data_IF_669701990366
#
_entry.id   IF_669701990366
#
_cell.length_a   1.000
_cell.length_b   1.000
_cell.length_c   1.000
_cell.angle_alpha   90.00
_cell.angle_beta   90.00
_cell.angle_gamma   90.00
#
_symmetry.space_group_name_H-M   'P 1'
#
loop_
_entity.id
_entity.type
_entity.pdbx_description
1 polymer ?
#
# COMPACT_ATOMS: atom_id res chain seq x y z
N UNK A 1 48.00 -7.99 -25.42
CA UNK A 1 46.94 -7.73 -25.30
C UNK A 1 45.74 -7.42 -24.71
N UNK A 2 45.62 -6.65 -23.80
CA UNK A 2 44.75 -6.35 -22.77
C UNK A 2 43.62 -5.58 -23.49
N UNK A 3 42.48 -6.47 -23.05
CA UNK A 3 41.30 -6.21 -24.02
C UNK A 3 40.47 -5.10 -22.38
N UNK A 4 40.54 -3.86 -22.54
CA UNK A 4 39.77 -3.22 -21.57
C UNK A 4 38.34 -4.06 -21.90
N UNK A 5 37.64 -4.78 -21.02
CA UNK A 5 35.98 -4.92 -20.81
C UNK A 5 35.53 -3.53 -20.72
N UNK A 6 34.69 -2.51 -21.58
CA UNK A 6 34.19 -1.69 -21.47
C UNK A 6 33.02 -1.90 -20.54
N UNK A 7 33.19 -1.07 -19.16
CA UNK A 7 32.29 -1.28 -17.90
C UNK A 7 30.97 -1.47 -19.15
N UNK A 8 29.83 -1.90 -19.01
CA UNK A 8 28.67 -2.74 -19.57
C UNK A 8 27.35 -1.43 -18.72
N UNK A 9 27.45 -0.71 -19.47
CA UNK A 9 26.68 0.74 -19.22
C UNK A 9 24.74 0.69 -19.42
N UNK A 10 24.20 0.44 -18.76
CA UNK A 10 22.58 0.67 -19.21
C UNK A 10 22.26 0.99 -19.93
N UNK A 11 21.44 0.85 -20.81
CA UNK A 11 20.98 1.64 -22.08
C UNK A 11 19.35 1.13 -21.97
N UNK A 12 18.92 2.07 -23.29
CA UNK A 12 17.15 1.92 -23.67
C UNK A 12 17.00 2.04 -22.08
N UNK A 13 15.51 1.03 -22.69
CA UNK A 13 14.33 0.64 -21.63
C UNK A 13 14.79 1.06 -20.10
N UNK A 14 15.87 -0.01 -19.99
CA UNK A 14 15.90 0.02 -18.40
C UNK A 14 16.32 1.54 -18.03
N UNK A 15 16.97 2.08 -18.80
CA UNK A 15 17.32 3.61 -18.43
C UNK A 15 16.30 4.63 -18.61
N UNK A 16 15.37 4.01 -19.29
CA UNK A 16 14.46 5.00 -19.44
C UNK A 16 12.88 4.87 -18.46
N UNK A 17 12.84 3.05 -17.64
CA UNK A 17 12.66 3.05 -16.71
C UNK A 17 12.60 3.80 -15.27
N UNK A 18 13.93 3.76 -15.43
CA UNK A 18 14.89 5.01 -13.95
C UNK A 18 14.11 6.43 -14.38
N UNK A 19 14.55 6.99 -15.24
CA UNK A 19 13.84 8.05 -15.81
C UNK A 19 12.43 7.94 -15.26
N UNK A 20 11.58 7.23 -15.56
CA UNK A 20 10.04 7.25 -15.60
C UNK A 20 9.79 7.28 -13.90
N UNK A 21 10.49 6.17 -13.33
CA UNK A 21 10.29 6.05 -11.69
C UNK A 21 10.84 7.47 -10.87
N UNK A 22 11.75 8.11 -11.25
CA UNK A 22 12.16 9.44 -10.80
C UNK A 22 11.10 10.62 -11.32
N UNK A 23 10.78 10.65 -12.36
CA UNK A 23 9.47 11.85 -12.68
C UNK A 23 8.33 11.32 -11.81
N UNK A 24 8.18 10.54 -11.77
CA UNK A 24 6.70 9.87 -11.15
C UNK A 24 6.70 10.38 -9.69
N UNK A 25 7.48 10.01 -8.90
CA UNK A 25 8.30 10.08 -7.63
C UNK A 25 8.20 11.54 -7.01
N UNK A 26 8.49 12.94 -8.36
CA UNK A 26 8.29 13.90 -8.19
C UNK A 26 7.17 14.48 -8.08
N UNK A 27 6.27 13.87 -9.18
CA UNK A 27 5.14 14.62 -9.85
C UNK A 27 3.74 14.06 -8.61
N UNK A 28 4.18 12.90 -8.23
CA UNK A 28 3.57 12.49 -7.22
C UNK A 28 3.72 13.50 -5.75
N UNK A 29 4.97 13.83 -5.17
CA UNK A 29 4.96 14.59 -4.69
C UNK A 29 4.25 15.93 -4.58
N UNK A 30 4.34 16.15 -5.87
CA UNK A 30 3.74 17.94 -6.40
C UNK A 30 1.98 17.71 -6.60
N UNK A 31 1.42 16.26 -6.38
CA UNK A 31 0.27 16.35 -6.75
C UNK A 31 -0.42 16.16 -5.47
N UNK A 32 -0.12 14.57 -5.11
CA UNK A 32 -0.76 14.06 -3.86
C UNK A 32 0.11 14.56 -2.39
N UNK A 33 0.57 15.78 -2.29
CA UNK A 33 0.90 16.22 -0.78
C UNK A 33 -0.12 16.64 0.44
N UNK A 34 -1.38 16.98 -0.42
CA UNK A 34 -2.63 17.55 -0.17
C UNK A 34 -3.20 15.99 1.07
N UNK A 35 -3.27 14.80 -0.01
CA UNK A 35 -4.11 13.95 0.32
C UNK A 35 -2.92 12.89 1.22
N UNK A 36 -1.75 12.66 1.02
CA UNK A 36 -0.62 12.70 1.34
C UNK A 36 -1.21 12.67 3.28
N UNK A 37 -0.84 14.27 3.35
CA UNK A 37 -0.54 15.07 4.94
C UNK A 37 -1.99 14.84 5.40
N UNK A 38 -3.27 14.84 4.68
CA UNK A 38 -4.69 14.03 5.48
C UNK A 38 -4.53 12.65 5.34
N UNK A 39 -4.38 11.75 4.94
CA UNK A 39 -4.18 10.35 5.41
C UNK A 39 -2.65 10.49 6.67
N UNK A 40 -1.73 10.55 6.49
CA UNK A 40 -0.78 10.86 7.59
C UNK A 40 -1.63 11.30 8.68
N UNK A 41 -2.58 12.20 8.84
CA UNK A 41 -2.96 12.88 10.30
C UNK A 41 -4.04 12.01 10.44
N UNK A 42 -4.65 11.32 9.52
CA UNK A 42 -5.86 10.18 10.42
C UNK A 42 -5.22 9.15 10.72
N UNK A 43 -4.28 8.27 10.37
CA UNK A 43 -3.33 7.34 10.90
C UNK A 43 -2.44 8.42 12.34
N UNK A 44 -2.10 8.82 12.21
CA UNK A 44 -1.67 9.67 13.56
C UNK A 44 -2.86 9.93 14.49
N UNK A 45 -4.09 10.19 14.28
CA UNK A 45 -5.02 10.19 15.15
C UNK A 45 -5.57 8.86 15.77
N UNK A 46 -5.62 8.34 14.68
CA UNK A 46 -6.12 6.43 14.33
C UNK A 46 -4.93 5.85 16.04
N UNK A 47 -4.08 6.27 15.85
CA UNK A 47 -2.75 5.54 16.85
C UNK A 47 -3.32 6.53 18.15
N UNK A 48 -3.29 8.03 18.36
CA UNK A 48 -3.63 8.50 19.63
C UNK A 48 -4.20 7.68 20.29
N UNK A 49 -5.49 7.49 19.24
CA UNK A 49 -6.91 6.96 20.12
C UNK A 49 -7.03 5.19 20.38
N UNK A 50 -5.65 4.94 20.39
CA UNK A 50 -5.33 3.48 20.23
C UNK A 50 -5.95 2.56 19.79
N UNK A 51 -5.70 2.90 18.16
CA UNK A 51 -6.80 2.28 16.78
C UNK A 51 -4.83 1.28 16.60
N UNK A 52 -5.23 0.67 15.27
CA UNK A 52 -4.22 -0.01 14.47
C UNK A 52 -4.59 0.36 13.33
N UNK A 53 -3.35 0.67 11.96
CA UNK A 53 -3.18 0.70 11.05
C UNK A 53 -3.26 -0.25 10.10
N UNK A 54 -4.71 -0.51 9.60
CA UNK A 54 -4.81 -1.92 8.80
C UNK A 54 -4.60 -2.00 7.30
N UNK A 55 -3.92 -2.50 6.76
CA UNK A 55 -3.28 -2.70 5.18
C UNK A 55 -3.85 -3.52 4.49
N UNK A 56 -4.35 -3.50 3.31
CA UNK A 56 -5.11 -4.67 2.62
C UNK A 56 -4.59 -4.47 1.04
N UNK A 57 -4.13 -5.56 0.03
CA UNK A 57 -4.23 -5.30 -1.31
C UNK A 57 -3.82 -6.82 -2.02
N UNK A 58 -4.44 -6.50 -3.08
CA UNK A 58 -4.42 -8.32 -3.66
C UNK A 58 -3.87 -8.09 -4.99
N UNK A 59 -2.96 -9.23 -5.32
CA UNK A 59 -1.85 -10.05 -6.21
C UNK A 59 -0.71 -8.78 -5.58
N UNK A 60 -0.16 -8.46 -6.52
CA UNK A 60 1.40 -7.41 -6.17
C UNK A 60 0.97 -6.10 -5.02
N UNK A 61 -0.25 -6.06 -5.15
CA UNK A 61 -0.45 -4.90 -4.34
C UNK A 61 -0.41 -5.02 -2.73
N UNK A 62 -0.28 -6.15 -2.35
CA UNK A 62 0.13 -6.37 -1.08
C UNK A 62 1.12 -6.63 -0.70
N UNK A 63 2.11 -6.47 -1.54
CA UNK A 63 3.79 -6.07 -1.33
C UNK A 63 3.75 -4.63 -0.70
N UNK A 64 2.97 -4.04 -0.76
CA UNK A 64 2.68 -2.18 -0.05
C UNK A 64 2.53 -2.68 1.27
N UNK A 65 1.49 -3.86 1.99
CA UNK A 65 1.17 -4.09 2.91
C UNK A 65 2.28 -4.74 3.57
N UNK A 66 2.98 -5.38 2.88
CA UNK A 66 3.89 -6.25 4.01
C UNK A 66 5.39 -5.18 3.81
N UNK A 67 5.47 -4.13 3.63
CA UNK A 67 6.37 -3.74 3.42
C UNK A 67 7.01 -2.56 4.08
N UNK A 68 5.12 -2.37 4.92
CA UNK A 68 5.65 -1.64 6.60
C UNK A 68 4.97 -2.60 7.65
N UNK A 69 4.97 -3.71 7.40
CA UNK A 69 4.90 -4.68 8.13
C UNK A 69 6.34 -4.80 8.81
N UNK A 70 6.06 -4.97 10.35
CA UNK A 70 7.29 -5.61 10.91
C UNK A 70 8.98 -5.06 10.65
N UNK A 71 8.72 -4.04 10.43
CA UNK A 71 10.46 -3.72 9.74
C UNK A 71 10.97 -2.54 10.91
N UNK A 72 12.20 -2.38 10.26
CA UNK A 72 12.70 -0.95 11.06
C UNK A 72 12.45 0.00 10.53
N UNK A 73 12.02 1.51 11.11
CA UNK A 73 11.39 2.07 11.02
C UNK A 73 9.62 2.43 10.72
N UNK A 74 9.22 1.12 11.20
CA UNK A 74 8.13 1.26 10.73
C UNK A 74 6.68 1.56 12.07
N UNK A 75 6.06 1.50 11.73
CA UNK A 75 4.77 1.97 12.75
C UNK A 75 4.55 0.54 13.75
N UNK A 76 4.91 0.32 14.83
CA UNK A 76 4.39 -1.16 15.29
C UNK A 76 2.82 -1.34 15.34
N UNK A 77 1.68 -0.52 15.81
CA UNK A 77 0.47 -0.55 15.53
C UNK A 77 0.27 -0.75 13.95
N UNK A 78 0.57 -1.16 13.82
CA UNK A 78 0.26 -2.08 11.51
C UNK A 78 0.10 -3.09 11.59
N UNK A 79 -0.97 -3.59 11.02
CA UNK A 79 -1.71 -4.85 10.98
C UNK A 79 -2.13 -5.15 9.40
N UNK A 80 -1.10 -5.97 8.47
CA UNK A 80 -1.07 -6.09 7.33
C UNK A 80 -1.87 -7.55 7.16
N UNK A 81 -3.28 -7.28 6.63
CA UNK A 81 -3.92 -7.86 5.82
C UNK A 81 -3.84 -8.65 4.99
N UNK A 82 -2.79 -9.95 4.94
CA UNK A 82 -2.35 -10.65 4.02
C UNK A 82 -3.19 -11.65 3.81
N UNK A 83 -4.26 -11.94 2.92
CA UNK A 83 -5.20 -12.63 2.14
C UNK A 83 -4.34 -13.77 1.43
N UNK A 84 -4.14 -14.75 1.23
CA UNK A 84 -3.94 -15.98 0.48
C UNK A 84 -4.71 -16.39 -0.81
N UNK A 85 -5.59 -16.37 -0.36
CA UNK A 85 -7.12 -16.57 -1.64
C UNK A 85 -7.04 -15.56 -2.51
N UNK A 86 -6.42 -14.30 -2.68
CA UNK A 86 -5.99 -13.57 -3.35
C UNK A 86 -5.11 -12.83 -3.81
N UNK A 87 -3.31 -13.21 -2.94
CA UNK A 87 -2.46 -13.20 -3.15
C UNK A 87 -1.84 -13.12 -4.47
N UNK A 88 -2.28 -13.70 -5.48
CA UNK A 88 -1.66 -14.86 -6.76
C UNK A 88 -0.69 -15.46 -6.13
N UNK A 89 -0.17 -15.95 -5.05
CA UNK A 89 1.45 -16.54 -4.88
C UNK A 89 1.29 -17.91 -4.39
N UNK A 90 0.17 -18.59 -4.39
CA UNK A 90 -0.14 -19.59 -4.22
C UNK A 90 -0.95 -20.39 -5.22
N UNK A 91 -1.64 -19.54 -5.96
CA UNK A 91 -2.36 -20.04 -6.98
C UNK A 91 -3.12 -18.79 -7.94
N UNK A 92 -2.29 -18.32 -9.12
CA UNK A 92 -2.23 -17.31 -10.37
C UNK A 92 -4.03 -17.13 -10.47
N UNK A 93 -4.31 -18.29 -10.81
CA UNK A 93 -5.61 -18.66 -11.90
C UNK A 93 -6.65 -18.20 -10.74
N UNK A 94 -6.67 -19.21 -9.51
CA UNK A 94 -8.13 -19.39 -8.21
C UNK A 94 -8.03 -17.81 -7.86
N UNK A 95 -6.15 -16.91 -7.69
CA UNK A 95 -6.90 -15.71 -7.18
C UNK A 95 -6.88 -14.42 -7.79
N UNK A 96 -6.96 -14.43 -9.20
CA UNK A 96 -7.72 -13.88 -9.91
C UNK A 96 -8.87 -13.82 -10.26
N UNK A 97 -9.55 -15.11 -10.52
CA UNK A 97 -10.97 -15.15 -10.15
C UNK A 97 -11.57 -14.94 -8.54
N UNK A 98 -10.68 -15.40 -7.53
CA UNK A 98 -11.28 -15.01 -6.11
C UNK A 98 -11.27 -13.05 -5.90
N UNK A 99 -10.70 -12.55 -6.66
CA UNK A 99 -10.44 -11.21 -6.74
C UNK A 99 -11.73 -10.68 -7.19
N UNK A 100 -12.47 -11.54 -7.79
CA UNK A 100 -14.10 -10.62 -8.56
C UNK A 100 -14.75 -11.33 -7.48
N UNK A 101 -14.85 -12.11 -6.81
CA UNK A 101 -15.94 -12.14 -5.62
C UNK A 101 -16.36 -11.22 -5.52
N UNK A 102 -17.79 -10.82 -5.55
CA UNK A 102 -18.53 -9.91 -4.29
C UNK A 102 -18.54 -10.71 -2.95
N UNK A 103 -19.14 -9.71 -1.55
CA UNK A 103 -19.04 -9.77 -0.48
C UNK A 103 -17.57 -10.53 0.38
N UNK A 104 -16.61 -11.25 -0.95
CA UNK A 104 -15.48 -11.36 -0.27
C UNK A 104 -14.54 -10.73 0.53
N UNK A 105 -14.93 -9.62 0.04
CA UNK A 105 -14.38 -8.34 1.00
C UNK A 105 -14.53 -7.87 2.32
N UNK A 106 -15.88 -8.24 2.03
CA UNK A 106 -16.99 -7.77 3.56
C UNK A 106 -16.30 -9.44 4.83
N UNK A 107 -16.26 -10.37 3.88
CA UNK A 107 -15.99 -11.65 4.84
C UNK A 107 -14.51 -11.15 5.70
N UNK A 108 -13.24 -10.54 5.22
CA UNK A 108 -12.00 -10.31 5.31
C UNK A 108 -12.33 -9.28 6.65
N UNK A 109 -13.14 -8.30 6.09
CA UNK A 109 -13.27 -7.14 7.38
C UNK A 109 -13.69 -7.63 8.52
N UNK A 110 -15.14 -8.50 8.49
CA UNK A 110 -15.80 -9.13 9.46
C UNK A 110 -14.52 -10.24 10.20
N UNK A 111 -14.04 -10.64 9.74
CA UNK A 111 -13.07 -11.40 10.24
C UNK A 111 -11.97 -11.06 11.00
N UNK A 112 -11.39 -9.87 10.67
CA UNK A 112 -10.63 -9.37 10.93
C UNK A 112 -10.89 -8.02 12.64
N UNK A 113 -12.22 -8.13 12.55
CA UNK A 113 -13.14 -7.50 13.33
C UNK A 113 -12.53 -5.88 13.23
N UNK A 114 -12.14 -5.08 11.87
CA UNK A 114 -12.48 -3.69 12.20
C UNK A 114 -13.32 -2.93 12.64
N UNK A 115 -12.60 -2.11 13.37
CA UNK A 115 -13.47 -1.24 13.85
C UNK A 115 -12.93 0.12 14.20
N UNK A 116 -13.61 1.79 14.69
CA UNK A 116 -13.44 2.62 15.33
C UNK A 116 -12.35 2.13 15.98
N UNK A 117 -11.00 3.32 16.77
CA UNK A 117 -10.91 3.57 16.10
C UNK A 117 -9.55 3.46 14.74
N UNK A 118 -9.45 2.33 14.20
CA UNK A 118 -8.72 1.66 13.13
C UNK A 118 -8.79 3.12 11.91
N UNK A 119 -7.63 2.41 11.29
CA UNK A 119 -8.09 3.31 9.77
C UNK A 119 -7.05 2.33 8.79
N UNK A 120 -8.46 2.48 7.92
CA UNK A 120 -8.10 0.93 6.41
C UNK A 120 -7.58 1.57 5.27
N UNK A 121 -6.06 1.39 4.84
CA UNK A 121 -5.28 1.86 3.59
C UNK A 121 -5.42 0.22 2.87
N UNK A 122 -6.56 0.48 1.40
CA UNK A 122 -6.66 -0.17 0.61
C UNK A 122 -5.91 -0.34 -0.47
N UNK A 123 -5.26 -1.33 -0.68
CA UNK A 123 -4.39 -0.90 -2.36
C UNK A 123 -4.58 -1.92 -3.46
N UNK A 124 -4.75 -0.99 -4.19
CA UNK A 124 -5.27 -1.98 -5.76
C UNK A 124 -4.60 -0.86 -7.01
N UNK A 125 -3.83 -1.27 -7.66
CA UNK A 125 -3.57 -0.93 -8.79
C UNK A 125 -4.70 -0.58 -9.90
N UNK A 126 -5.20 -1.19 -10.42
CA UNK A 126 -6.49 -1.13 -11.15
C UNK A 126 -7.63 -0.92 -10.72
N UNK A 127 -8.05 -0.44 -9.21
CA UNK A 127 -9.04 0.13 -8.34
C UNK A 127 -10.28 -0.54 -9.13
N UNK A 128 -10.52 -1.74 -9.73
CA UNK A 128 -11.68 -2.43 -10.62
C UNK A 128 -11.83 -3.37 -10.65
N UNK A 129 -11.43 -4.70 -9.13
CA UNK A 129 -11.65 -5.70 -8.67
C UNK A 129 -12.91 -5.50 -7.53
N UNK A 130 -13.83 -6.39 -6.90
CA UNK A 130 -14.69 -6.37 -6.73
C UNK A 130 -14.24 -6.71 -4.82
N UNK A 131 -12.94 -7.37 -4.45
CA UNK A 131 -12.65 -7.47 -3.15
C UNK A 131 -12.04 -5.86 -2.85
N UNK A 132 -11.40 -5.58 -3.38
CA UNK A 132 -10.89 -4.21 -2.87
C UNK A 132 -11.85 -3.16 -2.74
N UNK A 133 -13.33 -2.84 -3.62
CA UNK A 133 -14.20 -2.19 -2.92
C UNK A 133 -14.76 -2.42 -1.97
N UNK A 134 -15.51 -4.16 -2.07
CA UNK A 134 -16.09 -4.75 -1.19
C UNK A 134 -15.23 -4.35 0.27
N UNK A 135 -14.15 -4.31 0.96
CA UNK A 135 -13.56 -4.03 2.07
C UNK A 135 -13.36 -2.61 2.44
N UNK A 136 -13.54 -1.51 1.32
CA UNK A 136 -13.59 -0.34 1.13
C UNK A 136 -15.42 -0.19 2.11
N UNK A 137 -15.98 -0.47 1.38
CA UNK A 137 -17.76 -0.74 1.77
C UNK A 137 -17.67 -1.12 3.30
N UNK A 138 -17.20 -2.08 3.17
CA UNK A 138 -17.49 -3.01 4.65
C UNK A 138 -16.87 -2.57 5.92
N UNK A 139 -15.72 -1.66 5.43
CA UNK A 139 -14.65 -0.79 6.87
C UNK A 139 -15.82 0.21 7.11
N UNK A 140 -16.28 1.16 5.61
CA UNK A 140 -16.85 2.51 6.05
C UNK A 140 -18.05 1.92 7.02
N UNK A 141 -18.78 1.26 6.29
CA UNK A 141 -20.37 0.29 7.09
C UNK A 141 -19.92 0.80 8.63
N UNK A 142 -18.59 0.54 9.01
CA UNK A 142 -18.18 -0.12 10.17
C UNK A 142 -17.53 1.16 10.93
N UNK A 143 -17.71 2.42 10.18
CA UNK A 143 -17.30 3.75 10.86
C UNK A 143 -15.69 4.10 10.83
N UNK A 144 -15.24 3.07 9.95
CA UNK A 144 -13.26 2.98 9.65
C UNK A 144 -13.44 3.72 8.54
N UNK A 145 -12.08 5.07 8.74
CA UNK A 145 -11.46 5.83 7.52
C UNK A 145 -11.06 4.41 6.74
N UNK A 146 -11.48 5.01 5.07
CA UNK A 146 -10.55 4.51 4.27
C UNK A 146 -9.52 4.97 3.41
N UNK A 147 -8.78 4.80 3.08
CA UNK A 147 -7.52 5.17 2.29
C UNK A 147 -7.78 4.16 1.03
N UNK A 148 -7.45 4.58 -0.09
CA UNK A 148 -7.12 4.22 -1.31
C UNK A 148 -6.05 4.51 -1.96
N UNK A 149 -5.24 3.72 -2.45
CA UNK A 149 -3.66 3.92 -2.70
C UNK A 149 -4.28 2.85 -4.38
N UNK A 150 -4.40 3.96 -5.70
CA UNK A 150 -4.37 3.34 -6.54
C UNK A 150 -4.12 4.01 -8.01
N UNK A 151 -4.28 3.46 -9.09
CA UNK A 151 -4.12 4.51 -10.47
C UNK A 151 -5.34 5.34 -10.95
N UNK A 152 -5.72 6.57 -10.91
CA UNK A 152 -6.88 6.70 -11.52
C UNK A 152 -6.83 6.50 -13.01
N UNK A 153 -5.89 6.53 -13.10
CA UNK A 153 -5.67 6.48 -15.23
C UNK A 153 -5.51 4.74 -15.27
N UNK A 154 -5.74 4.09 -15.03
CA UNK A 154 -6.17 2.42 -15.10
C UNK A 154 -7.22 2.27 -14.98
N UNK A 155 -7.66 2.60 -13.47
CA UNK A 155 -9.07 2.15 -12.82
C UNK A 155 -10.17 2.84 -14.15
N UNK A 156 -10.09 4.31 -15.01
CA UNK A 156 -10.57 4.80 -15.96
C UNK A 156 -10.64 4.17 -17.14
N UNK A 157 -9.54 3.80 -17.41
CA UNK A 157 -9.23 3.01 -18.67
C UNK A 157 -10.31 1.76 -19.09
N UNK A 158 -10.95 1.27 -17.66
CA UNK A 158 -11.60 -0.14 -18.07
C UNK A 158 -13.08 0.08 -16.94
N UNK A 159 -13.85 -0.16 -17.61
CA UNK A 159 -15.20 -1.04 -16.71
C UNK A 159 -14.89 -1.27 -14.87
N UNK A 160 -15.47 -0.96 -14.19
CA UNK A 160 -15.68 -1.80 -13.02
C UNK A 160 -15.95 -3.12 -13.32
N UNK A 161 -15.50 -4.07 -12.51
CA UNK A 161 -15.85 -5.67 -12.10
C UNK A 161 -16.90 -5.70 -10.74
N UNK A 162 -17.21 -4.64 -10.70
CA UNK A 162 -17.98 -4.63 -9.06
C UNK A 162 -19.70 -4.27 -9.42
N UNK A 163 -20.45 -4.80 -9.27
CA UNK A 163 -21.88 -4.60 -9.32
C UNK A 163 -22.46 -3.34 -9.50
N UNK A 164 -21.58 -2.23 -8.65
CA UNK A 164 -22.12 -1.02 -8.17
C UNK A 164 -21.51 -0.15 -9.22
N UNK A 165 -20.78 -0.64 -10.22
CA UNK A 165 -20.02 0.17 -11.57
C UNK A 165 -19.08 0.88 -10.93
N UNK A 166 -18.81 1.15 -9.57
CA UNK A 166 -17.54 2.31 -8.96
C UNK A 166 -16.29 1.40 -8.94
N UNK A 167 -15.27 2.85 -8.75
CA UNK A 167 -13.60 2.09 -9.01
C UNK A 167 -13.32 2.45 -6.93
N UNK A 168 -12.05 2.02 -6.83
CA UNK A 168 -12.18 1.82 -5.70
C UNK A 168 -11.88 3.35 -5.02
N UNK A 169 -11.11 4.28 -5.99
CA UNK A 169 -11.41 5.31 -5.54
C UNK A 169 -12.48 6.46 -5.40
N UNK A 170 -13.97 5.60 -5.63
CA UNK A 170 -14.94 6.31 -5.39
C UNK A 170 -15.75 5.48 -4.39
N UNK A 171 -14.90 4.60 -3.71
CA UNK A 171 -15.47 3.85 -2.88
C UNK A 171 -14.94 4.07 -1.43
N UNK A 172 -13.66 5.20 -1.62
CA UNK A 172 -13.09 4.86 -0.47
C UNK A 172 -13.11 6.90 0.24
N UNK A 173 -12.57 7.13 1.49
CA UNK A 173 -12.97 8.28 1.80
C UNK A 173 -11.97 9.59 1.23
N UNK A 174 -11.15 8.78 1.45
CA UNK A 174 -9.54 9.51 0.57
C UNK A 174 -9.25 8.66 -0.26
N UNK A 175 -8.78 9.08 -1.57
CA UNK A 175 -8.24 8.66 -2.36
C UNK A 175 -6.84 8.60 -2.73
N UNK A 176 -5.39 8.48 -3.08
CA UNK A 176 -4.08 8.58 -3.38
C UNK A 176 -4.13 8.33 -4.89
N UNK A 177 -3.48 9.11 -5.55
CA UNK A 177 -3.56 8.34 -7.30
C UNK A 177 -1.76 8.37 -7.00
N UNK A 178 -1.91 6.83 -7.31
CA UNK A 178 -0.23 6.86 -7.40
C UNK A 178 0.19 7.31 -9.01
N UNK A 179 -0.41 7.25 -9.67
CA UNK A 179 0.10 8.27 -11.31
C UNK A 179 0.70 7.00 -12.00
N UNK A 180 0.91 6.04 -11.83
CA UNK A 180 1.40 4.88 -13.05
C UNK A 180 0.15 4.82 -13.90
N UNK A 181 0.67 4.71 -15.11
CA UNK A 181 0.09 4.55 -16.33
C UNK A 181 -0.65 3.47 -16.68
N UNK A 182 -1.90 3.65 -17.59
CA UNK A 182 -2.99 2.64 -17.69
C UNK A 182 -2.32 1.09 -18.32
N UNK A 183 -2.53 0.06 -17.61
CA UNK A 183 -1.64 -1.23 -17.93
C UNK A 183 -0.42 -1.40 -17.28
N UNK A 184 -0.21 -0.10 -16.19
CA UNK A 184 0.86 -0.25 -15.07
C UNK A 184 2.62 0.04 -15.72
N UNK A 185 2.50 -0.50 -17.14
CA UNK A 185 4.10 -0.82 -17.93
C UNK A 185 4.55 1.07 -18.15
N UNK A 186 5.28 1.08 -17.56
CA UNK A 186 5.84 2.39 -17.90
C UNK A 186 6.95 2.91 -19.24
N UNK A 187 7.23 1.75 -19.90
CA UNK A 187 8.49 1.85 -20.80
C UNK A 187 7.94 0.57 -21.88
N UNK A 188 8.34 0.42 -23.51
CA UNK A 188 8.42 -0.65 -24.15
C UNK A 188 9.46 -0.85 -24.33
N UNK A 189 9.78 -2.41 -25.08
CA UNK A 189 10.98 -3.38 -25.54
C UNK A 189 10.82 -2.39 -27.47
N UNK A 190 11.75 -3.19 -28.37
CA UNK A 190 12.03 -2.47 -29.23
C UNK A 190 11.01 -3.29 -29.98
N UNK A 191 10.07 -4.59 -29.25
CA UNK A 191 9.34 -5.21 -30.43
C UNK A 191 7.85 -4.91 -29.86
N UNK A 192 7.47 -3.84 -29.28
CA UNK A 192 6.64 -3.19 -28.78
C UNK A 192 5.78 -3.18 -27.42
N UNK A 193 6.62 -4.36 -26.91
CA UNK A 193 5.83 -5.56 -25.36
C UNK A 193 6.09 -4.45 -24.28
N UNK A 194 5.22 -3.71 -23.39
CA UNK A 194 5.20 -3.21 -22.51
C UNK A 194 5.53 -4.04 -21.37
N UNK A 195 6.71 -3.12 -20.65
CA UNK A 195 7.77 -3.79 -19.39
C UNK A 195 7.43 -2.81 -18.42
N UNK A 196 8.28 -3.02 -17.18
CA UNK A 196 8.42 -1.85 -16.07
C UNK A 196 6.87 -1.58 -15.42
N UNK A 197 6.97 -2.28 -14.88
CA UNK A 197 5.60 -1.77 -13.37
C UNK A 197 6.12 -0.87 -13.05
N UNK A 198 5.06 0.28 -12.81
CA UNK A 198 5.72 1.45 -12.00
C UNK A 198 4.93 1.48 -10.46
N UNK A 199 3.76 0.54 -10.38
CA UNK A 199 2.68 1.09 -9.06
C UNK A 199 3.75 0.65 -7.81
N UNK A 200 4.42 -0.12 -7.99
CA UNK A 200 5.22 -1.13 -6.80
C UNK A 200 5.84 -0.12 -6.32
N UNK A 201 6.71 0.58 -7.28
CA UNK A 201 7.78 1.85 -6.96
C UNK A 201 7.06 3.20 -6.22
N UNK A 202 6.14 3.81 -6.96
CA UNK A 202 5.19 4.51 -6.78
C UNK A 202 4.42 4.27 -5.14
N UNK A 203 3.71 3.15 -5.30
CA UNK A 203 3.13 2.79 -3.50
C UNK A 203 4.07 2.70 -3.13
N UNK A 204 5.22 1.93 -2.82
CA UNK A 204 6.14 2.23 -1.69
C UNK A 204 6.61 3.38 -1.34
N UNK A 205 6.52 4.35 -2.42
CA UNK A 205 6.92 5.70 -1.85
C UNK A 205 5.73 6.39 -1.03
N UNK A 206 4.51 6.59 -1.60
CA UNK A 206 3.85 6.70 -1.11
C UNK A 206 3.07 5.98 0.33
N UNK A 207 3.33 5.11 0.45
CA UNK A 207 2.80 4.26 1.77
C UNK A 207 4.56 4.74 2.90
N UNK A 208 5.15 4.78 2.97
CA UNK A 208 6.27 5.10 3.41
C UNK A 208 6.64 6.67 3.74
N UNK A 209 6.00 7.48 2.81
CA UNK A 209 5.49 8.94 3.49
C UNK A 209 3.93 8.85 4.34
N UNK A 210 3.26 8.01 4.22
CA UNK A 210 2.04 8.02 4.72
C UNK A 210 2.50 8.24 6.30
N UNK A 211 3.45 7.04 6.35
CA UNK A 211 4.18 6.07 7.81
C UNK A 211 4.98 7.47 8.10
N UNK A 212 6.02 8.24 7.86
CA UNK A 212 6.70 8.95 8.10
C UNK A 212 6.21 10.35 8.64
N UNK A 213 4.97 10.74 7.68
CA UNK A 213 4.25 11.82 7.89
C UNK A 213 3.10 11.68 9.39
N UNK A 214 2.92 10.67 9.78
CA UNK A 214 2.24 10.06 11.20
C UNK A 214 2.82 10.69 12.21
N UNK A 215 4.48 9.85 11.82
CA UNK A 215 5.08 9.57 13.14
C UNK A 215 5.45 11.20 13.07
N UNK A 216 5.82 12.07 12.41
CA UNK A 216 6.14 13.48 12.66
C UNK A 216 5.29 14.09 13.56
N UNK A 217 3.42 14.19 13.12
CA UNK A 217 2.52 14.58 13.87
C UNK A 217 2.51 13.74 15.30
N UNK A 218 2.58 12.67 15.71
CA UNK A 218 3.04 12.01 16.77
C UNK A 218 3.61 12.98 17.33
N UNK A 219 4.51 13.21 17.38
CA UNK A 219 5.99 13.83 17.87
C UNK A 219 5.77 15.33 17.93
N UNK A 220 4.89 15.82 16.88
CA UNK A 220 4.21 17.36 17.24
C UNK A 220 2.96 17.52 18.43
N UNK A 221 2.59 16.25 18.54
CA UNK A 221 1.31 16.16 19.34
C UNK A 221 1.91 15.72 21.01
N UNK A 222 3.46 15.69 20.62
CA UNK A 222 3.94 15.59 21.87
C UNK A 222 3.58 13.67 22.72
N UNK A 223 3.51 13.05 21.69
CA UNK A 223 3.32 11.32 21.77
C UNK A 223 4.40 11.19 20.90
N UNK A 224 5.31 9.86 21.76
CA UNK A 224 6.90 9.27 21.19
C UNK A 224 6.04 7.90 20.09
N UNK A 225 6.33 8.57 18.74
CA UNK A 225 5.76 7.36 17.78
C UNK A 225 6.34 5.79 18.35
N UNK A 226 5.41 5.14 18.06
CA UNK A 226 5.65 3.30 18.21
C UNK A 226 6.60 2.73 16.94
N UNK A 227 7.48 3.26 17.18
CA UNK A 227 8.51 3.02 15.40
C UNK A 227 10.05 1.49 16.21
N UNK A 228 9.53 0.72 15.60
CA UNK A 228 10.45 -0.61 15.42
C UNK A 228 11.76 0.21 15.47
N UNK A 229 13.00 -0.90 16.10
CA UNK A 229 14.25 -0.08 15.46
C UNK A 229 14.99 -1.41 14.93
N UNK A 230 15.90 -1.03 13.91
CA UNK A 230 16.97 -2.44 13.95
C UNK A 230 17.38 -3.49 14.82
N UNK A 231 17.06 -4.77 14.60
CA UNK A 231 17.27 -5.96 15.61
C UNK A 231 18.89 -5.78 15.39
N UNK A 232 19.38 -5.36 14.07
CA UNK A 232 20.78 -5.60 13.87
C UNK A 232 21.59 -3.99 14.56
N UNK A 233 21.03 -3.43 15.52
CA UNK A 233 21.79 -2.17 16.04
C UNK A 233 21.23 -2.86 17.42
N UNK A 234 22.46 -1.58 18.52
CA UNK A 234 22.82 -2.22 20.00
C UNK A 234 21.27 -1.77 20.27
N UNK A 235 20.79 -2.55 21.37
CA UNK A 235 19.05 -2.25 22.02
C UNK A 235 18.09 -2.02 21.54
N UNK A 236 18.33 -2.61 19.71
CA UNK A 236 16.84 -2.22 18.91
C UNK A 236 16.44 -3.63 19.13
N UNK A 237 16.24 -4.68 19.46
CA UNK A 237 15.81 -5.65 19.33
C UNK A 237 14.83 -5.87 20.97
N UNK A 238 15.40 -5.22 22.03
CA UNK A 238 14.50 -4.92 23.20
C UNK A 238 13.83 -3.72 23.24
N UNK A 239 14.08 -2.95 21.93
CA UNK A 239 13.09 -1.66 22.00
C UNK A 239 12.28 -2.19 21.40
N UNK A 240 12.18 -2.73 20.28
CA UNK A 240 11.33 -3.69 19.06
C UNK A 240 9.79 -4.53 20.23
N UNK A 241 10.99 -5.54 20.96
CA UNK A 241 10.14 -6.39 21.81
C UNK A 241 9.25 -5.87 22.97
N UNK A 242 9.56 -4.59 22.90
CA UNK A 242 8.18 -4.00 24.31
C UNK A 242 7.10 -3.93 23.49
N UNK A 243 7.18 -3.01 21.92
CA UNK A 243 6.11 -3.02 21.05
C UNK A 243 5.62 -4.23 20.36
N UNK A 244 5.92 -5.02 20.22
CA UNK A 244 5.34 -6.58 19.93
C UNK A 244 4.98 -6.85 21.02
N UNK A 245 5.04 -6.83 22.01
CA UNK A 245 4.40 -7.21 23.95
C UNK A 245 3.04 -6.35 23.87
N UNK A 246 3.33 -4.99 23.43
CA UNK A 246 2.38 -4.25 23.30
C UNK A 246 1.04 -4.70 22.91
N UNK A 247 1.37 -4.83 21.44
CA UNK A 247 0.38 -5.20 19.97
C UNK A 247 0.19 -7.08 20.24
N UNK A 248 0.66 -7.56 20.40
CA UNK A 248 0.60 -8.60 20.49
C UNK A 248 -0.76 -9.32 20.03
N UNK A 249 -1.60 -9.00 21.20
CA UNK A 249 -2.83 -9.70 21.25
C UNK A 249 -4.24 -8.90 20.00
N UNK A 250 -3.54 -8.15 19.14
CA UNK A 250 -3.98 -7.08 18.55
C UNK A 250 -3.80 -7.57 16.90
N UNK A 251 -2.86 -7.62 16.66
CA UNK A 251 -2.38 -8.42 15.44
C UNK A 251 -2.12 -9.18 14.98
N UNK A 252 -2.92 -9.54 14.14
CA UNK A 252 -2.90 -11.07 13.66
C UNK A 252 -1.84 -11.65 12.71
N UNK A 253 -1.53 -10.91 12.15
CA UNK A 253 0.17 -11.15 11.71
C UNK A 253 1.11 -11.35 11.88
N UNK A 254 0.96 -11.71 13.31
CA UNK A 254 2.41 -12.03 14.51
C UNK A 254 2.70 -13.37 14.65
#
# INVERSE_FOLDING_TARGET
MTASEGAATLAGPAVEFLAAARSGLDELGAREAASMATASAWIAEAIEAGGLVRIFGTGHSRLIAEEVFFRAGGLAPTDAILEDSVSGYHDVTKSELTERLEGYGQLIVEHRRLAPPDVMIIVSQSGRNAVPIDVADAARARGVRTIGITSIAHATSQPSRHSSGRHLHEAVDLAIDNGAPAGDCAVRLANGVPVGPLSGVLGTAIIQTLVIGAEERLLAHGVEPPVFRSGNVDGGREASQRLLDQYWDRIRGW
#
